data_IF_411414157700
#
_entry.id   IF_411414157700
#
_cell.length_a   1.000
_cell.length_b   1.000
_cell.length_c   1.000
_cell.angle_alpha   90.00
_cell.angle_beta   90.00
_cell.angle_gamma   90.00
#
_symmetry.space_group_name_H-M   'P 1'
#
loop_
_entity.id
_entity.type
_entity.pdbx_description
1 polymer ?
#
# COMPACT_ATOMS: atom_id res chain seq x y z
N UNK A 1 3.09 10.25 13.47
CA UNK A 1 3.05 10.38 11.73
C UNK A 1 1.06 9.70 11.96
N UNK A 2 0.45 10.39 11.19
CA UNK A 2 -0.54 9.54 11.26
C UNK A 2 -0.47 8.88 9.91
N UNK A 3 -1.26 7.63 10.39
CA UNK A 3 -1.34 6.02 9.39
C UNK A 3 -2.56 5.68 9.04
N UNK A 4 -2.65 5.63 7.60
CA UNK A 4 -4.05 4.90 7.45
C UNK A 4 -3.82 3.88 6.96
N UNK A 5 -4.68 3.09 6.78
CA UNK A 5 -4.53 1.20 6.34
C UNK A 5 -5.27 1.11 4.62
N UNK A 6 -4.42 0.47 3.98
CA UNK A 6 -3.98 0.05 2.69
C UNK A 6 -4.62 -1.14 2.46
N UNK A 7 -6.00 -1.02 1.83
CA UNK A 7 -6.56 -2.53 1.05
C UNK A 7 -6.44 -2.90 -0.48
N UNK A 8 -6.43 -3.96 -1.35
CA UNK A 8 -6.27 -3.89 -2.57
C UNK A 8 -7.79 -4.85 -3.11
N UNK A 9 -7.99 -4.41 -3.82
CA UNK A 9 -9.42 -5.42 -4.78
C UNK A 9 -8.60 -5.71 -6.15
N UNK A 10 -8.05 -6.54 -6.24
CA UNK A 10 -7.68 -7.37 -7.76
C UNK A 10 -8.11 -7.26 -8.56
N UNK A 11 -9.44 -8.06 -8.26
CA UNK A 11 -10.74 -7.81 -9.36
C UNK A 11 -11.12 -6.79 -10.00
N UNK A 12 -11.34 -5.47 -9.46
CA UNK A 12 -11.43 -4.21 -9.76
C UNK A 12 -10.14 -3.64 -9.93
N UNK A 13 -9.15 -3.89 -9.90
CA UNK A 13 -7.93 -2.74 -9.70
C UNK A 13 -8.14 -1.77 -8.85
N UNK A 14 -8.84 -1.66 -7.71
CA UNK A 14 -9.06 -0.66 -6.65
C UNK A 14 -8.08 -0.63 -5.39
N UNK A 15 -7.37 0.31 -5.50
CA UNK A 15 -6.78 0.22 -3.96
C UNK A 15 -7.48 1.68 -3.08
N UNK A 16 -7.54 1.26 -1.86
CA UNK A 16 -8.53 1.81 -0.93
C UNK A 16 -7.38 2.07 0.48
N UNK A 17 -7.29 3.69 0.44
CA UNK A 17 -6.17 4.55 1.88
C UNK A 17 -7.61 5.31 2.53
N UNK A 18 -7.77 4.57 4.08
CA UNK A 18 -8.61 5.10 4.91
C UNK A 18 -7.76 4.63 6.60
N UNK A 19 -8.87 5.66 7.16
CA UNK A 19 -8.54 5.87 8.18
C UNK A 19 -8.93 4.83 9.58
N UNK A 20 -10.02 5.22 8.55
CA UNK A 20 -11.58 3.80 9.72
C UNK A 20 -11.27 2.69 9.06
N UNK A 21 -11.74 1.42 9.60
CA UNK A 21 -12.11 0.08 9.04
C UNK A 21 -13.37 0.18 8.98
N UNK A 22 -13.87 0.24 7.26
CA UNK A 22 -15.30 0.06 7.46
C UNK A 22 -15.90 -0.99 7.74
N UNK A 23 -16.94 -0.62 8.48
CA UNK A 23 -18.24 -2.19 8.84
C UNK A 23 -18.37 -2.89 8.08
N UNK A 24 -18.65 -2.24 6.56
CA UNK A 24 -18.84 -2.81 5.44
C UNK A 24 -17.26 -2.83 4.48
N UNK A 25 -16.55 -3.07 4.32
CA UNK A 25 -15.21 -3.67 3.47
C UNK A 25 -16.06 -4.65 2.45
N UNK A 26 -16.57 -4.19 1.21
CA UNK A 26 -16.58 -5.39 0.09
C UNK A 26 -15.53 -6.34 0.68
N UNK A 27 -16.17 -7.53 0.41
CA UNK A 27 -15.18 -9.00 0.35
C UNK A 27 -14.41 -9.41 -0.69
N UNK A 28 -14.57 -8.49 -2.01
CA UNK A 28 -12.93 -8.29 -2.55
C UNK A 28 -11.98 -7.37 -1.87
N UNK A 29 -11.80 -6.67 -1.16
CA UNK A 29 -10.84 -6.18 -0.60
C UNK A 29 -10.37 -6.78 0.52
N UNK A 30 -8.63 -7.10 0.04
CA UNK A 30 -7.76 -7.53 0.63
C UNK A 30 -6.99 -6.63 1.76
N UNK A 31 -6.62 -6.37 2.73
CA UNK A 31 -5.55 -5.68 3.77
C UNK A 31 -4.01 -5.96 2.91
N UNK A 32 -3.47 -5.01 2.74
CA UNK A 32 -1.92 -4.55 2.72
C UNK A 32 -0.98 -3.92 3.40
N UNK A 33 -1.70 -3.30 4.26
CA UNK A 33 -0.81 -2.77 5.39
C UNK A 33 -1.42 -1.17 5.90
N UNK A 34 -0.36 -0.68 6.63
CA UNK A 34 -0.34 0.96 6.88
C UNK A 34 1.02 1.64 6.81
N UNK A 35 0.31 2.72 6.09
CA UNK A 35 1.73 3.96 5.56
C UNK A 35 1.03 5.25 5.76
N UNK A 36 2.09 5.97 5.97
CA UNK A 36 1.60 7.08 6.03
C UNK A 36 1.16 7.96 4.73
N UNK A 37 0.94 8.60 4.58
CA UNK A 37 0.47 9.78 3.19
C UNK A 37 1.53 9.71 1.96
N UNK A 38 2.38 9.73 2.50
CA UNK A 38 3.82 10.39 1.98
C UNK A 38 4.48 9.18 1.23
N UNK A 39 4.29 7.99 2.17
CA UNK A 39 4.56 6.92 1.82
C UNK A 39 3.71 5.81 1.32
N UNK A 40 2.05 6.25 1.00
CA UNK A 40 1.45 5.61 0.02
C UNK A 40 1.87 6.39 -1.21
N UNK A 41 2.03 7.93 -1.49
CA UNK A 41 2.10 8.34 -2.56
C UNK A 41 2.93 7.78 -3.56
N UNK A 42 4.76 8.14 -3.02
CA UNK A 42 5.90 6.54 -3.26
C UNK A 42 5.19 5.76 -3.79
N UNK A 43 4.01 4.76 -2.91
CA UNK A 43 3.56 3.34 -3.28
C UNK A 43 2.57 3.24 -4.52
N UNK A 44 2.19 4.57 -4.88
CA UNK A 44 0.93 4.42 -5.75
C UNK A 44 2.23 4.75 -7.04
N UNK A 45 3.47 5.56 -7.05
CA UNK A 45 4.46 5.71 -7.62
C UNK A 45 4.95 4.32 -8.43
N UNK A 46 5.51 3.69 -7.72
CA UNK A 46 6.04 2.51 -8.26
C UNK A 46 5.21 1.91 -8.62
N UNK A 47 3.71 1.66 -8.30
CA UNK A 47 2.79 0.60 -9.06
C UNK A 47 2.69 0.95 -10.34
N UNK A 48 2.48 2.56 -10.83
CA UNK A 48 2.35 2.83 -11.81
C UNK A 48 3.67 2.79 -12.89
N UNK A 49 4.84 3.32 -12.33
CA UNK A 49 6.00 3.05 -12.98
C UNK A 49 5.88 1.25 -13.39
N UNK A 50 5.93 0.29 -12.71
CA UNK A 50 5.90 -1.27 -12.94
C UNK A 50 4.58 -1.68 -13.89
N UNK A 51 3.44 -1.11 -13.19
CA UNK A 51 2.36 -1.94 -14.29
C UNK A 51 1.96 -1.02 -15.25
N UNK A 52 1.98 0.30 -15.63
CA UNK A 52 1.55 1.06 -16.40
C UNK A 52 -0.09 0.67 -16.54
N UNK A 53 -0.85 0.72 -17.70
CA UNK A 53 -2.25 0.40 -17.14
C UNK A 53 -2.27 -1.23 -17.23
N UNK A 54 -1.39 -1.95 -17.00
CA UNK A 54 -1.49 -3.39 -17.03
C UNK A 54 -2.28 -3.82 -15.36
N UNK A 55 -2.74 -4.74 -15.34
CA UNK A 55 -3.51 -5.47 -14.03
C UNK A 55 -2.62 -6.36 -13.25
N UNK A 56 -2.85 -5.80 -11.61
CA UNK A 56 -1.88 -5.91 -11.14
C UNK A 56 -2.46 -7.20 -9.82
N UNK A 57 -1.82 -8.24 -9.29
CA UNK A 57 -1.92 -9.51 -8.93
C UNK A 57 -1.79 -8.80 -7.54
N UNK A 58 -2.02 -9.32 -6.61
CA UNK A 58 -2.13 -9.36 -5.04
C UNK A 58 -1.24 -9.37 -4.54
N UNK A 59 -0.52 -10.82 -4.82
CA UNK A 59 0.93 -11.08 -4.20
C UNK A 59 1.66 -10.32 -4.23
N UNK A 60 1.69 -9.38 -5.95
CA UNK A 60 2.77 -9.00 -6.08
C UNK A 60 2.45 -7.20 -5.71
N UNK A 61 1.08 -6.27 -5.78
CA UNK A 61 1.33 -5.29 -5.14
C UNK A 61 1.52 -5.34 -3.52
N UNK A 62 1.23 -6.52 -2.96
CA UNK A 62 1.50 -6.67 -1.96
C UNK A 62 3.20 -7.31 -1.52
N UNK A 63 4.13 -7.50 -2.21
CA UNK A 63 5.16 -7.66 -2.17
C UNK A 63 6.32 -6.26 -2.15
N UNK A 64 5.66 -5.25 -3.40
CA UNK A 64 6.27 -4.13 -3.40
C UNK A 64 5.77 -3.40 -2.37
N UNK A 65 4.91 -3.44 -1.77
CA UNK A 65 4.46 -2.43 -0.53
C UNK A 65 5.44 -2.79 0.71
N UNK A 66 5.57 -4.14 1.17
CA UNK A 66 6.83 -4.69 1.94
C UNK A 66 8.09 -4.52 1.51
N UNK A 67 8.43 -4.45 0.79
CA UNK A 67 9.85 -3.82 0.07
C UNK A 67 9.76 -2.46 0.51
N UNK A 68 8.95 -1.43 -0.25
CA UNK A 68 8.81 -0.18 0.38
C UNK A 68 8.93 -0.36 1.75
N UNK A 69 8.10 -0.23 2.56
CA UNK A 69 8.11 -0.26 4.04
C UNK A 69 9.03 -0.98 4.57
N UNK A 70 9.79 -1.75 4.26
CA UNK A 70 11.22 -2.17 4.77
C UNK A 70 12.46 -1.21 4.47
N UNK A 71 12.33 -0.60 3.48
CA UNK A 71 12.87 0.92 2.62
C UNK A 71 12.99 1.50 3.64
N UNK A 72 11.63 2.38 3.90
CA UNK A 72 11.43 3.31 4.58
C UNK A 72 11.67 2.98 6.31
N UNK A 73 11.51 2.11 6.77
CA UNK A 73 11.89 2.01 8.32
C UNK A 73 13.45 1.90 8.40
N UNK A 74 13.71 0.91 7.58
CA UNK A 74 15.66 1.03 7.21
C UNK A 74 15.85 2.83 7.67
N UNK A 75 15.70 3.20 6.60
CA UNK A 75 16.24 4.79 6.77
C UNK A 75 15.73 5.66 7.86
N UNK A 76 14.51 5.21 8.66
CA UNK A 76 13.81 6.07 9.64
C UNK A 76 14.81 5.47 10.89
N UNK A 77 15.01 3.83 10.69
CA UNK A 77 16.14 3.58 11.77
C UNK A 77 17.32 3.99 12.09
N UNK A 78 17.84 4.68 11.20
CA UNK A 78 19.25 4.92 11.13
C UNK A 78 19.71 6.64 10.92
N UNK A 79 17.87 7.27 11.14
CA UNK A 79 18.04 8.55 11.56
C UNK A 79 17.73 8.99 12.97
N UNK A 80 17.27 8.23 13.62
CA UNK A 80 16.92 8.33 15.51
C UNK A 80 18.45 7.39 15.44
N UNK A 81 18.91 6.82 15.63
CA UNK A 81 20.64 6.18 16.08
C UNK A 81 21.37 7.55 15.83
#
# INVERSE_FOLDING_TARGET
>A
MKYNTIYFDDKNQKIRFTQSSPDDIAVSYNYIGKSTRVEFDLFIELLWYKFEDGDIELDQLKKIFDDLRSFCDHIKYNLIL
#
